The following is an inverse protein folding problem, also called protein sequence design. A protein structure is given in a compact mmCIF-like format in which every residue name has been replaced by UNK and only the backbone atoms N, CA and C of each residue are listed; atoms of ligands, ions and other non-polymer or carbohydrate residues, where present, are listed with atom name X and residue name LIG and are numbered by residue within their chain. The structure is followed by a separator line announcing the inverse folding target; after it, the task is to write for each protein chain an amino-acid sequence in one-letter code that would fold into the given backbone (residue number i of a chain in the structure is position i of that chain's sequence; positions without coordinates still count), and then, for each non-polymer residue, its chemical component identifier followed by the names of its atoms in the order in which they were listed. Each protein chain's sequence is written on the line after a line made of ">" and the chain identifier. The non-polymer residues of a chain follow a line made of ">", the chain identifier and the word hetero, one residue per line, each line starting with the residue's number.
data_IF_375793787342
#
_entry.id   IF_375793787342
#
_cell.length_a   1.000
_cell.length_b   1.000
_cell.length_c   1.000
_cell.angle_alpha   90.00
_cell.angle_beta   90.00
_cell.angle_gamma   90.00
#
_symmetry.space_group_name_H-M   'P 1'
#
loop_
_entity.id
_entity.type
_entity.pdbx_description
1 polymer ?
#
# COMPACT_ATOMS: atom_id res chain seq x y z
N UNK A 1 -39.96 37.91 -1.86
CA UNK A 1 -39.29 38.83 -3.15
C UNK A 1 -38.82 37.61 -3.62
N UNK A 2 -38.69 36.63 -4.37
CA UNK A 2 -39.07 36.92 -5.82
C UNK A 2 -37.97 36.96 -7.21
N UNK A 3 -37.34 36.16 -7.32
CA UNK A 3 -37.16 35.24 -8.70
C UNK A 3 -35.77 35.87 -8.89
N UNK A 4 -34.43 35.22 -9.55
CA UNK A 4 -35.04 34.49 -11.28
C UNK A 4 -34.04 33.48 -11.46
N UNK A 5 -34.18 32.41 -11.87
CA UNK A 5 -33.39 31.41 -12.92
C UNK A 5 -33.01 32.07 -13.98
N UNK A 6 -31.87 31.75 -14.37
CA UNK A 6 -31.36 31.62 -15.77
C UNK A 6 -30.36 31.08 -15.65
N UNK A 7 -30.79 29.49 -16.53
CA UNK A 7 -30.05 28.50 -17.62
C UNK A 7 -29.17 29.13 -18.42
N UNK A 8 -28.32 28.93 -18.83
CA UNK A 8 -27.72 28.94 -19.68
C UNK A 8 -26.94 27.80 -20.23
N UNK A 9 -27.60 26.97 -21.20
CA UNK A 9 -26.87 25.59 -21.84
C UNK A 9 -26.63 26.69 -23.23
N UNK A 10 -25.12 26.02 -23.78
CA UNK A 10 -24.88 26.26 -25.31
C UNK A 10 -23.88 25.40 -25.07
N UNK A 11 -24.02 24.29 -25.95
CA UNK A 11 -23.17 23.75 -26.90
C UNK A 11 -22.43 24.46 -27.69
N UNK A 12 -21.04 23.68 -28.17
CA UNK A 12 -20.44 24.08 -29.17
C UNK A 12 -19.38 23.20 -29.73
N UNK A 13 -20.37 21.80 -30.48
CA UNK A 13 -19.28 20.94 -31.16
C UNK A 13 -18.59 21.70 -32.30
N UNK A 14 -17.32 21.02 -32.56
CA UNK A 14 -16.70 21.09 -33.91
C UNK A 14 -15.57 22.45 -34.26
N UNK A 15 -14.68 22.18 -34.72
CA UNK A 15 -13.67 21.02 -35.76
C UNK A 15 -12.68 21.12 -35.61
N UNK A 16 -12.14 20.01 -36.00
CA UNK A 16 -11.64 19.48 -37.32
C UNK A 16 -10.33 20.34 -37.91
N UNK A 17 -9.68 19.62 -38.03
CA UNK A 17 -8.53 19.18 -39.38
C UNK A 17 -7.54 19.62 -39.69
N UNK A 18 -6.50 19.07 -39.31
CA UNK A 18 -5.50 18.49 -40.22
C UNK A 18 -4.38 19.45 -40.72
N UNK A 19 -3.22 19.38 -40.13
CA UNK A 19 -2.15 19.67 -41.22
C UNK A 19 -0.75 19.53 -41.11
N UNK A 20 -0.25 18.14 -42.04
CA UNK A 20 0.76 17.82 -41.77
C UNK A 20 1.61 18.76 -42.59
N UNK A 21 2.72 18.83 -42.52
CA UNK A 21 4.26 18.88 -42.73
C UNK A 21 5.49 19.24 -41.84
N UNK A 22 6.57 17.84 -41.79
CA UNK A 22 7.57 17.54 -41.98
C UNK A 22 8.58 18.58 -41.82
N UNK A 23 9.89 17.61 -41.00
CA UNK A 23 11.27 17.56 -41.07
C UNK A 23 11.69 17.79 -39.88
N UNK A 24 12.16 17.18 -38.88
CA UNK A 24 13.87 16.55 -39.01
C UNK A 24 13.73 17.45 -37.67
N UNK A 25 14.20 16.52 -36.66
CA UNK A 25 15.79 16.26 -36.06
C UNK A 25 15.09 15.46 -34.89
N UNK A 26 16.10 14.13 -34.89
CA UNK A 26 16.43 13.18 -34.04
C UNK A 26 16.13 13.83 -32.36
N UNK A 27 15.32 13.56 -31.94
CA UNK A 27 15.27 13.36 -30.33
C UNK A 27 14.65 11.72 -30.28
N UNK A 28 15.17 10.89 -29.19
CA UNK A 28 15.11 9.71 -28.87
C UNK A 28 13.54 9.72 -28.10
N UNK A 29 12.97 9.57 -28.93
CA UNK A 29 11.57 9.34 -28.62
C UNK A 29 11.67 8.34 -27.57
N UNK A 30 11.73 7.90 -26.20
CA UNK A 30 11.21 6.69 -25.21
C UNK A 30 9.83 6.91 -24.94
N UNK A 31 9.02 6.24 -26.38
CA UNK A 31 7.92 6.09 -26.26
C UNK A 31 7.50 5.24 -25.11
N UNK A 32 7.71 5.36 -24.03
CA UNK A 32 6.92 4.22 -22.79
C UNK A 32 5.53 4.23 -22.97
N UNK A 33 5.33 2.97 -23.97
CA UNK A 33 4.22 2.35 -24.22
C UNK A 33 3.59 1.86 -22.95
N UNK A 34 2.88 2.40 -22.16
CA UNK A 34 2.08 1.93 -20.63
C UNK A 34 1.44 0.75 -21.12
N UNK A 35 2.18 -0.31 -20.14
CA UNK A 35 1.50 -1.68 -20.54
C UNK A 35 0.46 -1.94 -19.74
N UNK A 36 -0.75 -1.91 -20.20
CA UNK A 36 -2.15 -2.28 -19.51
C UNK A 36 -2.30 -3.18 -18.47
N UNK A 37 -2.72 -2.87 -17.65
CA UNK A 37 -3.01 -3.95 -16.71
C UNK A 37 -3.08 -5.17 -16.86
N UNK A 38 -2.36 -6.34 -16.14
CA UNK A 38 -2.86 -7.81 -16.06
C UNK A 38 -4.15 -8.11 -15.48
N UNK A 39 -4.62 -8.73 -16.77
CA UNK A 39 -5.89 -9.47 -16.05
C UNK A 39 -5.78 -10.15 -14.72
N UNK A 40 -6.53 -10.16 -13.96
CA UNK A 40 -6.83 -11.52 -12.85
C UNK A 40 -7.10 -12.87 -13.46
N UNK A 41 -6.40 -14.01 -12.86
CA UNK A 41 -5.89 -15.12 -12.99
C UNK A 41 -7.32 -15.64 -12.71
N UNK A 42 -7.70 -16.86 -13.13
CA UNK A 42 -8.69 -17.19 -12.31
C UNK A 42 -9.43 -17.83 -11.19
N UNK A 43 -7.80 -18.55 -10.74
CA UNK A 43 -8.00 -18.64 -9.06
C UNK A 43 -8.02 -17.11 -8.46
N UNK A 44 -8.05 -16.04 -9.18
CA UNK A 44 -7.87 -14.74 -8.32
C UNK A 44 -9.45 -14.96 -8.32
N UNK A 45 -10.03 -14.63 -9.60
CA UNK A 45 -11.49 -14.58 -10.07
C UNK A 45 -12.56 -15.40 -9.17
N UNK A 46 -11.85 -16.27 -8.91
CA UNK A 46 -12.87 -17.33 -8.15
C UNK A 46 -12.49 -16.86 -7.04
N UNK A 47 -11.24 -16.96 -6.29
CA UNK A 47 -11.14 -16.33 -4.80
C UNK A 47 -12.37 -14.87 -4.43
N UNK A 48 -12.02 -13.82 -5.46
CA UNK A 48 -13.03 -12.77 -5.04
C UNK A 48 -14.87 -13.11 -5.46
N UNK A 49 -14.97 -13.71 -6.35
CA UNK A 49 -16.30 -14.29 -6.23
C UNK A 49 -16.24 -15.35 -4.77
N UNK A 50 -16.03 -16.20 -3.99
CA UNK A 50 -16.11 -16.44 -2.88
C UNK A 50 -16.15 -15.89 -1.82
N UNK A 51 -15.93 -14.75 -1.52
CA UNK A 51 -15.54 -13.69 -0.99
C UNK A 51 -16.27 -12.69 -1.44
N UNK A 52 -16.78 -12.46 -2.26
CA UNK A 52 -18.40 -11.89 -2.50
C UNK A 52 -19.26 -12.18 -1.64
N UNK A 53 -19.57 -13.09 -1.04
CA UNK A 53 -20.96 -13.86 -0.46
C UNK A 53 -20.86 -13.40 1.12
N UNK A 54 -19.67 -13.44 1.59
CA UNK A 54 -19.24 -13.49 2.79
C UNK A 54 -19.50 -11.48 3.41
N UNK A 55 -19.19 -10.98 2.06
CA UNK A 55 -19.22 -9.52 2.81
C UNK A 55 -20.97 -9.22 2.47
N UNK A 56 -20.95 -8.13 3.81
CA UNK A 56 -22.64 -7.70 3.81
C UNK A 56 -23.23 -6.81 2.46
N UNK A 57 -23.94 -7.01 2.64
CA UNK A 57 -24.80 -6.56 1.37
C UNK A 57 -25.76 -5.03 1.92
N UNK A 58 -24.67 -4.18 1.64
CA UNK A 58 -25.07 -2.40 2.04
C UNK A 58 -25.21 -1.73 0.97
N UNK A 59 -25.60 -1.07 1.15
CA UNK A 59 -25.84 0.33 -0.17
C UNK A 59 -24.97 1.37 0.31
N UNK A 60 -24.01 1.81 -0.53
CA UNK A 60 -23.26 2.95 -0.17
C UNK A 60 -23.76 3.94 -0.54
N UNK A 61 -23.45 4.97 -0.11
CA UNK A 61 -24.40 6.47 0.05
C UNK A 61 -23.04 7.18 -0.79
N UNK A 62 -21.49 7.11 -0.36
CA UNK A 62 -20.70 7.61 -1.82
C UNK A 62 -19.74 5.85 -2.27
N UNK A 63 -19.38 5.87 -3.03
CA UNK A 63 -19.11 4.49 -3.88
C UNK A 63 -17.56 5.13 -4.48
N UNK A 64 -16.91 6.24 -4.21
CA UNK A 64 -15.72 6.80 -4.52
C UNK A 64 -15.00 6.85 -3.23
N UNK A 65 -13.85 6.53 -3.43
CA UNK A 65 -13.19 6.55 -2.16
C UNK A 65 -11.95 7.21 -2.88
N UNK A 66 -10.97 8.49 -2.27
CA UNK A 66 -10.10 9.02 -2.74
C UNK A 66 -8.70 8.92 -1.82
N UNK A 67 -7.97 7.47 -2.71
CA UNK A 67 -6.56 7.19 -1.93
C UNK A 67 -5.51 7.72 -2.40
N UNK A 68 -4.96 8.50 -1.62
CA UNK A 68 -3.88 9.59 -1.91
C UNK A 68 -2.39 8.20 -1.61
N UNK A 69 -1.77 8.03 -2.14
CA UNK A 69 0.08 7.45 -2.21
C UNK A 69 0.76 7.74 -3.20
N UNK A 70 2.31 7.65 -2.42
CA UNK A 70 3.19 7.56 -3.31
C UNK A 70 3.60 6.79 -4.26
N UNK A 71 3.07 4.99 -4.51
CA UNK A 71 3.19 3.79 -4.73
C UNK A 71 1.58 4.05 -6.01
N UNK A 72 1.72 3.72 -7.21
CA UNK A 72 0.40 3.13 -7.97
C UNK A 72 -0.52 2.02 -7.56
N UNK A 73 -1.82 2.30 -7.09
CA UNK A 73 -2.56 1.38 -6.36
C UNK A 73 -3.54 0.85 -7.44
N UNK A 74 -3.32 1.40 -8.89
CA UNK A 74 -3.84 1.00 -10.14
C UNK A 74 -3.00 0.34 -10.96
N UNK A 75 -2.97 -1.13 -11.38
CA UNK A 75 -1.67 -1.25 -11.41
C UNK A 75 -1.65 -1.03 -12.72
N UNK A 76 -0.70 -0.40 -13.12
CA UNK A 76 -0.59 0.34 -14.74
C UNK A 76 0.72 -0.52 -15.37
N UNK A 77 1.25 -1.16 -14.98
CA UNK A 77 2.90 -1.94 -15.80
C UNK A 77 2.79 -3.84 -15.98
N UNK A 78 1.23 -4.09 -16.46
CA UNK A 78 1.47 -5.29 -15.96
C UNK A 78 1.29 -6.08 -15.20
N UNK A 79 0.85 -5.71 -14.16
CA UNK A 79 1.02 -5.98 -12.77
C UNK A 79 -0.71 -6.44 -12.52
N UNK A 80 -0.90 -7.05 -11.81
CA UNK A 80 -2.57 -7.59 -11.57
C UNK A 80 -3.72 -7.19 -11.13
N UNK A 81 -4.42 -6.64 -11.01
CA UNK A 81 -5.29 -6.27 -10.50
C UNK A 81 -5.52 -6.27 -9.09
N UNK A 82 -5.49 -5.79 -7.47
CA UNK A 82 -5.78 -6.06 -6.46
C UNK A 82 -7.35 -6.85 -6.18
N UNK A 83 -6.78 -8.24 -5.86
CA UNK A 83 -8.03 -9.01 -5.34
C UNK A 83 -9.29 -7.62 -4.44
N UNK A 84 -9.26 -7.10 -3.46
CA UNK A 84 -9.38 -6.09 -2.69
C UNK A 84 -10.06 -4.91 -3.44
N UNK A 85 -9.46 -4.10 -4.48
CA UNK A 85 -9.80 -3.30 -5.34
C UNK A 85 -11.10 -4.14 -6.17
N UNK A 86 -10.98 -4.98 -6.99
CA UNK A 86 -11.78 -5.62 -7.31
C UNK A 86 -13.18 -6.15 -6.83
N UNK A 87 -12.62 -6.60 -5.44
CA UNK A 87 -14.06 -7.34 -5.09
C UNK A 87 -15.01 -5.49 -4.58
N UNK A 88 -14.39 -4.87 -4.25
CA UNK A 88 -14.97 -3.14 -3.77
C UNK A 88 -15.72 -3.21 -4.89
N UNK A 89 -15.01 -3.19 -6.37
CA UNK A 89 -15.74 -2.67 -7.55
C UNK A 89 -17.14 -3.60 -7.75
N UNK A 90 -16.76 -4.84 -7.85
CA UNK A 90 -17.78 -5.60 -8.18
C UNK A 90 -19.35 -5.68 -7.20
N UNK A 91 -18.42 -5.82 -6.22
CA UNK A 91 -19.89 -6.29 -4.87
C UNK A 91 -20.68 -4.76 -5.02
N UNK A 92 -19.76 -3.59 -4.53
CA UNK A 92 -20.39 -2.42 -4.13
C UNK A 92 -20.73 -1.47 -5.20
N UNK A 93 -20.22 -1.83 -6.59
CA UNK A 93 -19.96 -0.65 -7.73
C UNK A 93 -19.01 0.42 -7.51
N UNK A 94 -18.16 0.12 -6.54
CA UNK A 94 -17.47 1.63 -6.43
C UNK A 94 -16.26 1.46 -6.97
N UNK A 95 -15.64 2.90 -6.62
CA UNK A 95 -14.42 3.61 -7.58
C UNK A 95 -13.25 3.95 -6.58
N UNK A 96 -12.14 3.43 -7.02
CA UNK A 96 -11.17 3.95 -6.33
C UNK A 96 -10.26 5.37 -6.68
N UNK A 97 -10.27 6.49 -6.70
CA UNK A 97 -9.61 7.74 -7.17
C UNK A 97 -8.03 8.08 -6.65
N UNK A 98 -7.54 7.38 -7.62
CA UNK A 98 -5.48 7.40 -6.99
C UNK A 98 -5.83 8.94 -7.13
N UNK A 99 -5.01 9.09 -5.51
CA UNK A 99 -4.02 10.46 -5.84
C UNK A 99 -2.72 10.61 -5.84
N UNK A 100 -2.25 11.00 -6.75
CA UNK A 100 -1.14 10.28 -7.00
C UNK A 100 0.01 11.84 -5.80
N UNK A 101 1.11 11.04 -5.13
CA UNK A 101 2.17 11.71 -4.56
C UNK A 101 3.75 11.54 -4.53
N UNK A 102 4.50 11.73 -4.12
CA UNK A 102 5.80 11.21 -3.90
C UNK A 102 6.08 10.89 -2.23
N UNK A 103 7.02 9.65 -2.51
CA UNK A 103 7.47 9.11 -0.68
C UNK A 103 8.32 10.87 -0.03
N UNK A 104 8.83 11.71 -0.70
CA UNK A 104 9.30 13.02 -0.16
C UNK A 104 8.17 13.87 0.16
N UNK A 105 7.39 14.15 -0.75
CA UNK A 105 6.16 14.82 -0.38
C UNK A 105 4.88 15.07 0.17
N UNK A 106 4.64 13.23 0.25
CA UNK A 106 3.65 12.73 0.66
C UNK A 106 2.46 13.26 1.81
N UNK A 107 3.29 13.77 3.18
CA UNK A 107 2.97 14.36 4.32
C UNK A 107 2.65 15.99 3.76
N UNK A 108 3.68 16.45 3.14
CA UNK A 108 3.66 17.77 2.83
C UNK A 108 1.81 17.96 2.01
N UNK A 109 1.87 17.67 0.71
CA UNK A 109 0.49 17.46 -0.25
C UNK A 109 -0.81 16.22 0.69
N UNK A 110 -0.65 16.21 1.81
CA UNK A 110 -1.46 15.35 2.64
C UNK A 110 -2.43 17.08 3.58
N UNK A 111 -1.31 17.33 4.07
CA UNK A 111 -1.17 18.35 4.83
C UNK A 111 -1.83 19.60 3.92
N UNK A 112 -2.03 20.21 2.76
CA UNK A 112 -2.13 20.66 1.73
C UNK A 112 -3.39 20.52 1.29
N UNK A 113 -3.80 18.90 1.68
CA UNK A 113 -5.55 18.44 1.05
C UNK A 113 -6.24 18.95 1.76
N UNK A 114 -5.80 18.52 3.51
CA UNK A 114 -6.46 18.63 4.38
C UNK A 114 -7.06 20.43 5.28
N UNK A 115 -5.79 21.31 4.24
CA UNK A 115 -6.08 22.50 4.66
C UNK A 115 -7.29 22.73 3.54
N UNK A 116 -7.18 22.26 2.10
CA UNK A 116 -8.16 22.85 0.68
C UNK A 116 -9.30 22.30 1.47
N UNK A 117 -9.74 21.58 2.59
CA UNK A 117 -11.02 20.50 3.13
C UNK A 117 -11.49 19.69 1.45
N UNK A 118 -10.18 19.15 1.09
CA UNK A 118 -10.55 17.93 -0.05
C UNK A 118 -9.55 16.95 0.18
N UNK A 119 -9.58 16.40 1.45
CA UNK A 119 -8.33 15.49 2.11
C UNK A 119 -9.10 14.06 1.51
N UNK A 120 -7.96 13.26 1.31
CA UNK A 120 -7.89 11.77 0.99
C UNK A 120 -8.81 11.46 1.91
N UNK A 121 -9.49 9.88 1.51
CA UNK A 121 -10.13 8.86 2.33
C UNK A 121 -9.26 7.91 3.20
N UNK A 122 -8.20 7.72 2.49
CA UNK A 122 -7.16 6.58 2.51
C UNK A 122 -5.78 7.51 2.18
N UNK A 123 -5.05 6.92 3.31
CA UNK A 123 -3.46 7.38 3.13
C UNK A 123 -2.30 6.14 3.61
N UNK A 124 -1.39 5.75 3.13
CA UNK A 124 -0.56 4.90 3.64
C UNK A 124 0.44 5.05 5.05
N UNK A 125 -0.03 4.81 5.96
CA UNK A 125 0.81 4.69 7.27
C UNK A 125 2.39 4.17 7.13
N UNK A 126 3.43 4.69 6.64
CA UNK A 126 4.96 4.13 6.10
C UNK A 126 5.83 4.06 7.25
N UNK A 127 5.87 5.36 8.34
CA UNK A 127 6.26 5.20 9.35
C UNK A 127 6.07 6.63 10.47
N UNK A 128 6.65 7.01 11.32
CA UNK A 128 6.26 7.19 12.23
C UNK A 128 5.82 9.01 12.29
N UNK A 129 6.16 9.49 11.13
CA UNK A 129 5.59 10.43 10.62
C UNK A 129 4.38 10.45 10.42
N UNK A 130 3.93 9.30 9.47
CA UNK A 130 1.83 9.06 9.89
C UNK A 130 1.36 8.84 11.17
N UNK A 131 2.36 8.13 12.18
CA UNK A 131 1.32 7.61 13.34
C UNK A 131 2.67 7.77 14.27
N UNK A 132 2.51 8.19 15.54
CA UNK A 132 1.39 8.76 15.88
C UNK A 132 1.59 10.31 15.54
N UNK A 133 2.43 10.74 14.94
CA UNK A 133 3.01 12.36 14.71
C UNK A 133 1.48 12.78 13.56
N UNK A 134 1.17 12.32 12.64
CA UNK A 134 -0.09 12.56 12.18
C UNK A 134 -1.44 12.61 13.01
N UNK A 135 -1.09 11.95 13.84
CA UNK A 135 -2.71 12.19 14.69
C UNK A 135 -2.72 12.95 15.72
N UNK A 136 -1.18 13.50 16.16
CA UNK A 136 -0.82 14.88 17.18
C UNK A 136 -1.30 16.31 16.10
N UNK A 137 -0.80 15.91 15.14
CA UNK A 137 -1.52 17.21 14.05
C UNK A 137 -2.46 17.23 13.67
N UNK A 138 -3.62 16.41 13.98
CA UNK A 138 -4.68 16.39 13.53
C UNK A 138 -5.05 16.09 11.90
N UNK A 139 -4.06 14.95 11.65
CA UNK A 139 -3.96 14.94 10.27
C UNK A 139 -4.79 13.81 9.85
N UNK A 140 -5.31 13.16 10.46
CA UNK A 140 -5.97 11.63 10.39
C UNK A 140 -7.28 12.27 11.30
N UNK A 141 -8.32 11.44 11.59
CA UNK A 141 -9.25 11.31 12.09
C UNK A 141 -9.09 10.01 12.96
N UNK A 142 -9.76 9.58 13.90
CA UNK A 142 -9.99 8.85 14.96
C UNK A 142 -11.32 7.61 13.97
N UNK A 143 -10.89 6.82 14.17
CA UNK A 143 -11.42 5.55 13.38
C UNK A 143 -12.38 4.55 13.88
N UNK A 144 -12.56 4.66 15.15
CA UNK A 144 -13.33 3.68 16.45
C UNK A 144 -14.58 3.35 15.77
N UNK A 145 -15.10 4.95 15.43
CA UNK A 145 -16.49 5.11 15.30
C UNK A 145 -16.70 4.52 13.97
N UNK A 146 -15.76 4.15 12.78
CA UNK A 146 -16.34 3.70 11.84
C UNK A 146 -15.72 1.92 11.70
N UNK A 147 -14.70 1.93 12.05
CA UNK A 147 -13.74 0.40 12.25
C UNK A 147 -14.59 -0.74 13.33
N UNK A 148 -15.11 -1.76 13.42
CA UNK A 148 -15.20 -2.86 14.48
C UNK A 148 -13.54 -3.21 14.35
N UNK A 149 -12.79 -3.21 15.56
CA UNK A 149 -11.78 -3.94 15.71
C UNK A 149 -11.90 -5.32 16.25
N UNK A 150 -13.14 -5.39 17.14
CA UNK A 150 -13.05 -6.42 18.03
C UNK A 150 -14.39 -7.44 16.63
N UNK A 151 -14.11 -7.71 15.42
CA UNK A 151 -14.35 -8.18 14.52
C UNK A 151 -13.41 -9.57 13.99
N UNK A 152 -13.48 -10.47 13.87
CA UNK A 152 -13.15 -11.57 13.19
C UNK A 152 -11.86 -11.60 12.22
N UNK A 153 -12.73 -10.37 11.20
CA UNK A 153 -11.24 -9.94 9.85
C UNK A 153 -10.26 -9.50 10.67
N UNK A 154 -9.89 -8.76 11.89
CA UNK A 154 -8.66 -8.42 12.65
C UNK A 154 -7.73 -9.30 12.66
N UNK A 155 -8.15 -10.89 12.94
CA UNK A 155 -7.60 -11.55 13.66
C UNK A 155 -6.04 -11.63 13.80
N UNK A 156 -5.71 -11.58 12.59
CA UNK A 156 -4.32 -12.14 12.32
C UNK A 156 -3.06 -10.39 12.03
N UNK A 157 -3.69 -9.10 12.73
CA UNK A 157 -3.57 -8.10 13.08
C UNK A 157 -3.50 -7.76 14.32
N UNK A 158 -4.56 -8.14 14.80
CA UNK A 158 -5.11 -7.96 16.56
C UNK A 158 -4.09 -6.99 17.06
N UNK A 159 -2.95 -7.79 17.46
CA UNK A 159 -1.62 -7.40 18.33
C UNK A 159 -1.45 -5.87 17.94
N UNK A 160 -1.07 -5.92 16.97
CA UNK A 160 -1.14 -4.63 15.43
C UNK A 160 -1.64 -3.79 16.07
N UNK A 161 -2.87 -3.92 16.05
CA UNK A 161 -3.89 -3.04 16.10
C UNK A 161 -4.25 -1.99 17.11
N UNK A 162 -4.25 -3.20 18.05
CA UNK A 162 -4.00 -2.73 20.05
C UNK A 162 -2.88 -1.81 20.22
N UNK A 163 -2.12 -1.88 19.65
CA UNK A 163 -0.21 -1.13 19.74
C UNK A 163 -0.80 0.07 19.02
N UNK A 164 -1.36 0.34 18.07
CA UNK A 164 -1.75 1.46 17.59
C UNK A 164 -2.88 2.55 18.09
N UNK A 165 -2.42 2.47 19.36
CA UNK A 165 -3.62 3.67 20.22
C UNK A 165 -2.79 4.84 20.46
N UNK A 166 -3.56 6.03 19.97
CA UNK A 166 -3.23 7.27 20.71
C UNK A 166 -4.10 8.11 21.51
N UNK A 167 -4.13 8.41 22.89
CA UNK A 167 -5.55 8.81 23.45
C UNK A 167 -6.40 8.05 23.97
N UNK A 168 -6.41 6.40 23.73
CA UNK A 168 -7.36 5.97 23.80
C UNK A 168 -8.22 5.61 22.38
N UNK A 169 -7.92 5.92 21.51
CA UNK A 169 -8.02 6.30 20.11
C UNK A 169 -7.50 5.24 18.79
N UNK A 170 -8.24 4.79 18.47
CA UNK A 170 -7.39 4.67 16.63
C UNK A 170 -7.61 5.47 15.57
N UNK A 171 -6.28 5.55 14.96
CA UNK A 171 -6.13 6.66 14.13
C UNK A 171 -5.26 5.38 12.32
N UNK A 172 -5.41 4.33 12.69
CA UNK A 172 -4.58 3.12 11.89
C UNK A 172 -5.48 2.21 12.03
N UNK A 173 -5.30 1.35 10.67
CA UNK A 173 -6.00 -0.09 10.84
C UNK A 173 -4.80 -1.08 10.15
N UNK A 174 -4.18 -2.04 10.69
CA UNK A 174 -3.26 -2.45 10.18
C UNK A 174 -4.11 -3.72 9.48
N UNK A 175 -3.82 -4.10 8.24
CA UNK A 175 -4.84 -5.00 7.77
C UNK A 175 -4.01 -6.35 7.46
N UNK A 176 -2.81 -6.09 7.37
CA UNK A 176 -2.60 -6.97 7.57
C UNK A 176 -0.35 -7.02 8.18
N UNK A 177 -0.05 -7.82 8.20
CA UNK A 177 1.55 -8.40 8.73
C UNK A 177 2.11 -9.38 8.28
N UNK A 178 3.32 -8.40 7.91
CA UNK A 178 4.45 -9.55 6.56
C UNK A 178 5.48 -9.09 7.73
N UNK A 179 6.92 -10.05 7.01
CA UNK A 179 7.90 -9.74 7.27
C UNK A 179 8.12 -8.99 6.52
N UNK A 180 9.01 -7.65 6.75
CA UNK A 180 9.66 -6.68 5.91
C UNK A 180 11.05 -7.16 5.61
N UNK A 181 11.71 -7.54 7.00
CA UNK A 181 13.17 -7.33 6.57
C UNK A 181 13.42 -9.19 6.91
N UNK A 182 14.12 -9.83 6.36
CA UNK A 182 14.36 -11.29 6.22
C UNK A 182 16.26 -11.42 6.49
N UNK A 183 17.07 -12.19 7.31
CA UNK A 183 17.98 -12.66 7.00
C UNK A 183 18.03 -14.05 6.72
N UNK A 184 19.05 -13.75 5.48
CA UNK A 184 19.75 -14.40 4.55
C UNK A 184 21.05 -14.57 4.83
N UNK A 185 21.26 -16.06 4.60
CA UNK A 185 22.17 -16.76 5.20
C UNK A 185 23.05 -17.65 3.62
N UNK A 186 24.37 -17.94 3.49
CA UNK A 186 25.02 -18.76 2.46
C UNK A 186 25.11 -20.24 3.31
N UNK A 187 23.85 -21.01 3.20
CA UNK A 187 24.42 -22.41 3.70
C UNK A 187 25.55 -23.38 3.48
N UNK A 188 26.41 -23.34 2.17
CA UNK A 188 27.41 -23.39 2.08
C UNK A 188 29.03 -22.99 3.19
N UNK A 189 28.60 -21.77 3.73
CA UNK A 189 29.68 -20.90 4.33
C UNK A 189 28.88 -22.00 5.61
N UNK A 190 27.93 -21.72 6.07
CA UNK A 190 27.26 -22.11 7.10
C UNK A 190 27.96 -24.00 7.76
N UNK A 191 27.81 -24.84 6.43
CA UNK A 191 28.35 -25.96 6.35
C UNK A 191 29.98 -26.04 6.60
N UNK A 192 30.53 -25.74 5.51
CA UNK A 192 31.80 -25.16 5.54
C UNK A 192 33.03 -25.06 6.77
N UNK A 193 32.17 -24.31 7.77
CA UNK A 193 32.41 -23.81 9.37
C UNK A 193 32.09 -24.57 10.48
N UNK A 194 31.09 -25.03 10.05
CA UNK A 194 30.79 -26.67 11.12
C UNK A 194 29.44 -26.04 11.94
N UNK A 195 28.48 -25.24 11.71
CA UNK A 195 27.79 -24.51 12.58
C UNK A 195 26.50 -25.22 12.22
N UNK A 196 25.56 -24.98 13.32
CA UNK A 196 24.50 -25.68 12.86
C UNK A 196 23.20 -24.96 11.66
N UNK A 197 22.80 -25.94 11.00
CA UNK A 197 22.02 -24.78 10.02
C UNK A 197 20.50 -23.92 10.84
N UNK A 198 20.44 -22.55 10.41
CA UNK A 198 19.59 -21.92 11.22
C UNK A 198 18.27 -22.33 10.53
N UNK A 199 17.87 -22.93 9.57
CA UNK A 199 16.68 -23.49 9.26
C UNK A 199 15.98 -24.40 10.13
N UNK A 200 16.99 -25.50 10.37
CA UNK A 200 17.18 -26.56 11.46
C UNK A 200 16.81 -25.75 12.86
N UNK A 201 17.74 -25.19 13.17
CA UNK A 201 17.39 -24.68 14.69
C UNK A 201 16.13 -23.75 15.34
N UNK A 202 15.50 -23.44 13.70
CA UNK A 202 14.58 -22.33 13.79
C UNK A 202 12.73 -24.00 13.75
N UNK A 203 13.26 -24.28 13.03
CA UNK A 203 12.18 -25.33 13.07
C UNK A 203 12.17 -26.23 14.63
N UNK A 204 13.19 -26.13 14.83
CA UNK A 204 13.22 -27.23 16.95
C UNK A 204 13.41 -25.82 17.42
N UNK A 205 12.89 -24.98 17.22
CA UNK A 205 12.63 -23.92 18.03
C UNK A 205 13.60 -23.08 19.38
N UNK A 206 14.83 -23.41 18.39
CA UNK A 206 16.88 -23.51 19.12
C UNK A 206 17.31 -21.79 18.28
N UNK A 207 16.53 -21.66 17.43
CA UNK A 207 17.34 -20.27 16.89
C UNK A 207 16.53 -18.81 17.47
N UNK A 208 17.46 -18.65 18.40
CA UNK A 208 17.26 -17.50 19.23
C UNK A 208 18.52 -16.49 19.03
N UNK A 209 18.05 -15.03 19.93
CA UNK A 209 18.75 -14.15 19.63
C UNK A 209 20.20 -14.40 19.97
N UNK A 210 20.24 -15.30 21.28
CA UNK A 210 21.24 -15.65 22.07
C UNK A 210 22.26 -16.17 20.72
N UNK A 211 21.51 -17.59 20.33
CA UNK A 211 22.04 -18.38 19.27
C UNK A 211 22.79 -17.57 17.78
N UNK A 212 22.02 -16.97 17.47
CA UNK A 212 22.40 -16.16 15.85
C UNK A 212 23.78 -15.00 16.81
N UNK A 213 23.61 -14.64 17.66
CA UNK A 213 25.04 -13.83 18.34
C UNK A 213 25.58 -14.46 18.50
N UNK A 214 25.83 -15.73 18.74
CA UNK A 214 26.90 -16.74 19.22
C UNK A 214 27.78 -17.26 18.20
N UNK A 215 26.85 -17.55 16.90
CA UNK A 215 27.28 -17.70 15.53
C UNK A 215 28.26 -16.80 14.65
N UNK A 216 27.37 -15.45 14.85
CA UNK A 216 28.27 -14.10 14.64
C UNK A 216 28.91 -13.47 15.12
N UNK A 217 29.49 -13.88 16.30
CA UNK A 217 30.60 -13.47 16.94
C UNK A 217 31.89 -14.86 16.81
N UNK A 218 31.39 -15.86 16.68
CA UNK A 218 32.54 -16.88 16.40
C UNK A 218 32.85 -16.88 14.85
N UNK A 219 31.94 -16.66 13.46
CA UNK A 219 32.40 -16.75 12.41
C UNK A 219 33.49 -15.10 12.34
N UNK A 220 33.09 -13.83 12.55
CA UNK A 220 33.81 -12.84 12.58
C UNK A 220 35.15 -12.85 12.62
N UNK A 221 35.77 -12.46 11.88
CA UNK A 221 37.69 -11.89 11.86
C UNK A 221 37.86 -11.33 10.90
N UNK A 222 38.29 -10.28 11.45
CA UNK A 222 39.00 -9.02 11.39
C UNK A 222 40.30 -9.45 10.61
N UNK A 223 41.03 -10.56 10.74
CA UNK A 223 42.33 -10.41 10.13
C UNK A 223 41.82 -11.21 9.03
N UNK A 224 40.71 -12.05 8.88
CA UNK A 224 40.68 -13.33 7.38
C UNK A 224 39.62 -12.38 6.69
N UNK A 225 39.22 -11.20 7.11
CA UNK A 225 38.33 -10.39 6.51
C UNK A 225 36.76 -10.86 6.59
N UNK A 226 36.70 -11.62 7.24
CA UNK A 226 35.27 -12.20 7.80
C UNK A 226 34.01 -11.41 8.44
N UNK A 227 33.07 -11.33 7.98
CA UNK A 227 31.87 -10.69 8.65
C UNK A 227 30.55 -11.20 8.53
N UNK A 228 30.38 -11.15 9.98
CA UNK A 228 28.76 -11.87 10.04
C UNK A 228 27.69 -11.48 9.53
N UNK A 229 27.77 -10.12 9.17
CA UNK A 229 26.52 -9.24 8.72
C UNK A 229 26.68 -8.26 7.63
N UNK A 230 26.34 -8.32 6.57
CA UNK A 230 26.15 -6.97 5.59
C UNK A 230 25.14 -6.53 5.62
N UNK A 231 24.98 -5.29 5.59
CA UNK A 231 23.61 -3.92 5.40
C UNK A 231 24.15 -3.02 5.53
#
# INVERSE_FOLDING_TARGET
>A
MKMAKRIFAAACALSLACSMAACGSSSSDSSSSKKEAKAMTDDQKEQVNALQDKLPDIELSNKTIKWMAHYDINPSDGKSESPAISLFQTKYGGKIEYVQTTWDNRYTDLAKAVMANDSPDFFPVDDMDAFPKGAIKAMFEPIDDVVDFSSDIWSSSQTLNDSFVFNGKHYVAAIDVRPQYVCTYNTKTISDFGYDDPAELYANDEWTWSKFTEMCLDFADSEADRYALDG
#
